data_IF_363865409927
#
_entry.id   IF_363865409927
#
_cell.length_a   1.000
_cell.length_b   1.000
_cell.length_c   1.000
_cell.angle_alpha   90.00
_cell.angle_beta   90.00
_cell.angle_gamma   90.00
#
_symmetry.space_group_name_H-M   'P 1'
#
loop_
_entity.id
_entity.type
_entity.pdbx_description
1 polymer ?
#
# COMPACT_ATOMS: atom_id res chain seq x y z
N UNK A 1 -12.42 14.27 -2.72
CA UNK A 1 -12.15 13.15 -1.88
C UNK A 1 -13.59 12.25 -1.04
N UNK A 2 -14.69 13.31 -0.90
CA UNK A 2 -15.81 12.61 -0.57
C UNK A 2 -16.65 11.31 -1.30
N UNK A 3 -17.16 11.68 -2.74
CA UNK A 3 -17.19 10.68 -3.07
C UNK A 3 -16.35 9.07 -3.58
N UNK A 4 -15.09 9.14 -3.84
CA UNK A 4 -14.26 7.78 -3.44
C UNK A 4 -14.64 7.54 -2.03
N UNK A 5 -14.45 8.13 -0.93
CA UNK A 5 -14.61 7.38 0.02
C UNK A 5 -16.44 7.02 0.52
N UNK A 6 -17.12 7.04 -0.06
CA UNK A 6 -18.23 6.65 -0.40
C UNK A 6 -18.39 5.37 -1.04
N UNK A 7 -17.73 5.47 -2.02
CA UNK A 7 -17.77 4.31 -2.44
C UNK A 7 -17.18 3.04 -1.84
N UNK A 8 -16.27 3.34 -1.42
CA UNK A 8 -15.28 2.59 -1.03
C UNK A 8 -15.99 2.09 -0.07
N UNK A 9 -17.04 2.88 0.85
CA UNK A 9 -17.77 2.17 2.52
C UNK A 9 -18.81 1.89 1.87
N UNK A 10 -19.62 1.49 0.27
CA UNK A 10 -20.20 0.61 -0.18
C UNK A 10 -19.60 -0.70 -0.27
N UNK A 11 -18.05 -0.92 -1.09
CA UNK A 11 -17.75 -1.87 -0.84
C UNK A 11 -17.68 -2.45 0.16
N UNK A 12 -17.01 -1.71 1.59
CA UNK A 12 -16.83 -2.31 2.67
C UNK A 12 -18.24 -2.98 3.03
N UNK A 13 -19.33 -2.20 2.82
CA UNK A 13 -20.74 -3.41 2.66
C UNK A 13 -20.19 -4.97 2.62
N UNK A 14 -19.69 -5.36 1.50
CA UNK A 14 -19.89 -6.16 1.00
C UNK A 14 -18.78 -7.48 0.93
N UNK A 15 -17.37 -6.54 1.26
CA UNK A 15 -15.95 -7.28 1.70
C UNK A 15 -15.57 -6.82 2.91
N UNK A 16 -14.57 -7.75 3.18
CA UNK A 16 -13.67 -7.31 4.02
C UNK A 16 -12.35 -5.76 3.29
N UNK A 17 -12.73 -5.45 3.30
CA UNK A 17 -11.50 -4.20 3.07
C UNK A 17 -11.06 -2.54 3.70
N UNK A 18 -10.53 -2.05 4.32
CA UNK A 18 -10.07 -1.54 5.09
C UNK A 18 -9.45 -0.32 4.05
N UNK A 19 -9.51 0.89 4.61
CA UNK A 19 -9.12 2.14 3.72
C UNK A 19 -8.88 3.20 4.71
N UNK A 20 -7.43 3.74 4.34
CA UNK A 20 -6.63 4.48 5.08
C UNK A 20 -6.28 5.47 4.24
N UNK A 21 -6.18 7.24 4.92
CA UNK A 21 -5.22 8.09 4.34
C UNK A 21 -4.45 8.06 4.70
N UNK A 22 -3.00 8.41 3.63
CA UNK A 22 -1.82 8.60 4.50
C UNK A 22 -2.06 9.43 5.28
N UNK A 23 -1.26 9.69 6.69
CA UNK A 23 -0.35 11.00 6.94
C UNK A 23 0.43 11.41 6.52
N UNK A 24 1.38 10.50 5.79
CA UNK A 24 2.77 11.56 4.89
C UNK A 24 1.89 11.03 3.78
N UNK A 25 2.28 11.81 2.52
CA UNK A 25 2.75 11.23 1.26
C UNK A 25 3.75 10.24 0.79
N UNK A 26 4.14 8.51 0.65
CA UNK A 26 4.41 7.88 0.28
C UNK A 26 5.18 8.21 -1.23
N UNK A 27 6.84 7.43 -1.00
CA UNK A 27 7.29 8.31 -2.20
C UNK A 27 7.29 6.48 -3.03
N UNK A 28 6.93 5.41 -1.98
CA UNK A 28 7.26 4.29 -2.56
C UNK A 28 5.80 3.04 -2.80
N UNK A 29 5.69 2.41 -3.83
CA UNK A 29 4.32 1.70 -4.32
C UNK A 29 4.50 0.76 -3.51
N UNK A 30 3.70 -0.08 -2.64
CA UNK A 30 4.34 -1.24 -1.98
C UNK A 30 2.75 -2.00 -2.56
N UNK A 31 2.63 -3.34 -2.29
CA UNK A 31 1.74 -4.36 -2.60
C UNK A 31 2.11 -5.63 -1.82
N UNK A 32 1.48 -5.93 -0.63
CA UNK A 32 1.95 -6.87 -0.08
C UNK A 32 0.80 -8.09 -0.54
N UNK A 33 1.21 -9.37 -0.56
CA UNK A 33 0.28 -10.35 -0.58
C UNK A 33 1.16 -11.84 0.30
N UNK A 34 1.00 -12.37 0.95
CA UNK A 34 1.63 -12.88 2.24
C UNK A 34 2.92 -12.84 2.08
N UNK A 35 3.57 -13.85 1.33
CA UNK A 35 5.17 -13.60 1.50
C UNK A 35 5.77 -12.84 0.50
N UNK A 36 5.48 -11.87 -0.24
CA UNK A 36 5.22 -11.25 -1.69
C UNK A 36 4.74 -10.13 -1.26
N UNK A 37 6.21 -9.17 -2.19
CA UNK A 37 6.12 -7.93 -2.34
C UNK A 37 6.19 -7.27 -3.28
N UNK A 38 5.40 -6.40 -3.91
CA UNK A 38 5.45 -5.70 -5.29
C UNK A 38 5.98 -4.27 -4.66
N UNK A 39 7.08 -3.89 -5.54
CA UNK A 39 7.92 -2.63 -5.12
C UNK A 39 8.08 -2.11 -6.56
N UNK A 40 7.28 -0.51 -6.09
CA UNK A 40 7.34 0.75 -7.28
C UNK A 40 8.05 1.69 -5.91
N UNK A 41 8.08 2.94 -7.03
CA UNK A 41 8.14 4.14 -6.91
C UNK A 41 6.91 4.91 -7.46
N UNK A 42 6.29 6.12 -6.84
CA UNK A 42 5.66 7.19 -7.54
C UNK A 42 6.52 8.08 -7.95
N UNK A 43 6.30 8.33 -9.23
CA UNK A 43 7.23 9.37 -9.71
C UNK A 43 6.31 10.29 -10.13
N UNK A 44 6.75 11.35 -10.45
CA UNK A 44 6.41 13.06 -10.95
C UNK A 44 5.96 12.48 -12.34
N UNK A 45 4.52 12.74 -12.99
CA UNK A 45 3.80 12.09 -14.06
C UNK A 45 3.34 11.37 -14.19
N UNK A 46 3.66 10.04 -13.49
CA UNK A 46 2.92 8.50 -13.34
C UNK A 46 2.08 8.74 -12.44
N UNK A 47 0.61 8.08 -12.95
CA UNK A 47 -0.42 7.96 -12.03
C UNK A 47 0.33 6.38 -11.28
N UNK A 48 0.04 6.32 -9.63
CA UNK A 48 0.21 5.14 -9.00
C UNK A 48 0.20 3.80 -9.22
N UNK A 49 -0.89 3.54 -10.01
CA UNK A 49 -1.41 2.19 -10.78
C UNK A 49 -0.80 1.50 -12.11
N UNK A 50 -0.01 3.08 -12.57
CA UNK A 50 0.92 2.92 -14.10
C UNK A 50 2.39 2.27 -13.30
N UNK A 51 2.91 2.34 -12.16
CA UNK A 51 4.38 2.18 -11.48
C UNK A 51 4.92 0.68 -12.13
N UNK A 52 5.38 0.56 -12.89
CA UNK A 52 6.34 -0.34 -12.71
C UNK A 52 6.79 -1.15 -11.50
N UNK A 53 6.66 -2.49 -11.32
CA UNK A 53 6.77 -3.15 -9.67
C UNK A 53 7.90 -4.11 -10.18
N UNK A 54 8.90 -4.00 -8.87
CA UNK A 54 9.22 -5.35 -8.90
C UNK A 54 9.34 -6.18 -7.89
N UNK A 55 9.02 -7.35 -8.23
CA UNK A 55 8.88 -8.70 -7.09
C UNK A 55 10.06 -8.88 -6.30
N UNK A 56 9.50 -8.74 -5.21
CA UNK A 56 10.26 -8.92 -3.90
C UNK A 56 9.82 -10.08 -2.79
N UNK A 57 10.58 -11.18 -2.79
CA UNK A 57 10.04 -12.44 -2.26
C UNK A 57 10.82 -13.02 -0.77
N UNK A 58 10.00 -12.90 0.50
CA UNK A 58 10.42 -13.26 1.79
C UNK A 58 11.46 -14.51 1.18
N UNK A 59 12.80 -14.23 2.01
CA UNK A 59 14.08 -15.57 2.00
C UNK A 59 14.47 -15.58 3.33
N UNK A 60 15.26 -16.46 3.84
CA UNK A 60 15.37 -16.64 5.72
C UNK A 60 16.38 -15.65 5.99
N UNK A 61 17.12 -14.88 4.85
CA UNK A 61 17.96 -13.62 5.45
C UNK A 61 17.56 -12.32 4.07
N UNK A 62 16.60 -12.69 3.69
CA UNK A 62 16.26 -11.74 2.76
C UNK A 62 16.06 -10.06 3.39
N UNK A 63 17.09 -8.95 3.71
CA UNK A 63 16.58 -7.61 4.25
C UNK A 63 16.21 -7.08 3.38
N UNK A 64 15.37 -7.04 2.12
CA UNK A 64 14.79 -5.81 1.12
C UNK A 64 13.37 -6.68 2.04
N UNK A 65 12.89 -7.61 1.77
CA UNK A 65 11.31 -7.92 1.79
C UNK A 65 10.86 -7.67 3.18
N UNK A 66 12.34 -7.62 4.37
CA UNK A 66 11.83 -7.50 6.02
C UNK A 66 11.71 -6.01 6.51
N UNK A 67 12.76 -5.26 5.49
CA UNK A 67 12.26 -3.94 5.01
C UNK A 67 11.37 -3.15 4.35
N UNK A 68 10.23 -3.48 3.39
CA UNK A 68 9.63 -3.39 2.74
C UNK A 68 8.57 -3.74 3.62
N UNK A 69 8.29 -4.60 3.99
CA UNK A 69 7.59 -4.95 4.96
C UNK A 69 7.08 -3.96 6.20
N UNK A 70 8.26 -3.38 7.09
CA UNK A 70 8.21 -2.71 8.13
C UNK A 70 8.10 -1.34 7.71
N UNK A 71 8.19 -1.10 6.32
CA UNK A 71 7.83 -0.05 5.76
C UNK A 71 6.42 0.71 5.62
N UNK A 72 5.71 -0.47 5.22
CA UNK A 72 4.35 -0.48 4.67
C UNK A 72 3.57 -0.67 6.33
N UNK A 73 4.38 -1.54 7.25
CA UNK A 73 3.52 -1.26 8.38
C UNK A 73 3.64 0.11 9.14
N UNK A 74 4.75 0.71 9.03
CA UNK A 74 4.81 2.28 9.46
C UNK A 74 3.91 2.86 8.54
N UNK A 75 3.63 2.86 7.07
CA UNK A 75 2.81 3.83 6.62
C UNK A 75 1.17 3.75 7.18
N UNK A 76 1.06 2.30 7.17
CA UNK A 76 -0.14 1.59 7.92
C UNK A 76 -0.63 2.21 9.99
N UNK A 77 0.52 2.02 10.15
CA UNK A 77 0.23 2.58 11.95
C UNK A 77 -0.17 4.25 11.72
N UNK A 78 0.71 4.61 10.53
CA UNK A 78 1.00 6.35 10.67
C UNK A 78 -0.74 6.77 10.02
N UNK A 79 -1.22 6.47 9.68
CA UNK A 79 -2.41 6.69 8.44
C UNK A 79 -3.89 6.77 9.54
N UNK A 80 -4.48 7.42 8.84
CA UNK A 80 -5.75 7.71 9.33
C UNK A 80 -6.97 6.58 8.74
N UNK A 81 -7.61 6.00 9.62
CA UNK A 81 -8.86 5.00 8.95
C UNK A 81 -9.84 5.69 8.65
N UNK A 82 -10.49 5.00 7.20
CA UNK A 82 -11.83 5.94 6.98
C UNK A 82 -12.82 5.24 6.81
N UNK A 83 -12.38 4.15 6.13
CA UNK A 83 -13.74 2.51 6.28
C UNK A 83 -12.61 1.91 6.92
#
# INVERSE_FOLDING_TARGET
MRLTEARLRELAGTCDVQVYRYGILPTRRLIRTDSTLFVGAFDAGWEGHGSATCKVMETPHGPLFRGFRRMFEAIVRSAERTV
#
